data_IF_423705832951
#
_entry.id   IF_423705832951
#
_cell.length_a   1.000
_cell.length_b   1.000
_cell.length_c   1.000
_cell.angle_alpha   90.00
_cell.angle_beta   90.00
_cell.angle_gamma   90.00
#
_symmetry.space_group_name_H-M   'P 1'
#
loop_
_entity.id
_entity.type
_entity.pdbx_description
1 polymer ?
#
# COMPACT_ATOMS: atom_id res chain seq x y z
N UNK A 1 16.32 17.54 16.54
CA UNK A 1 17.31 16.21 15.63
C UNK A 1 17.04 15.13 17.02
N UNK A 2 16.04 14.70 16.92
CA UNK A 2 15.26 13.37 17.66
C UNK A 2 14.24 12.59 17.24
N UNK A 3 14.95 11.86 15.99
CA UNK A 3 14.11 11.29 14.96
C UNK A 3 14.49 10.22 14.82
N UNK A 4 15.80 9.46 15.65
CA UNK A 4 16.80 8.97 15.37
C UNK A 4 16.52 7.62 16.47
N UNK A 5 16.03 7.36 17.80
CA UNK A 5 15.93 6.54 18.59
C UNK A 5 14.46 6.02 19.37
N UNK A 6 13.13 6.01 18.59
CA UNK A 6 12.53 5.33 19.15
C UNK A 6 11.41 4.18 18.30
N UNK A 7 12.34 3.63 17.84
CA UNK A 7 12.08 2.55 16.60
C UNK A 7 11.62 0.91 17.67
N UNK A 8 11.18 0.91 18.35
CA UNK A 8 10.88 -0.31 19.40
C UNK A 8 9.35 0.04 19.75
N UNK A 9 8.62 -1.35 18.76
CA UNK A 9 7.40 -1.81 19.17
C UNK A 9 6.71 -1.58 18.10
N UNK A 10 6.41 -3.18 17.58
CA UNK A 10 5.35 -4.09 17.50
C UNK A 10 4.36 -4.03 16.04
N UNK A 11 3.77 -3.03 16.20
CA UNK A 11 2.47 -2.74 15.27
C UNK A 11 3.31 -2.18 13.83
N UNK A 12 2.65 -2.51 13.03
CA UNK A 12 2.86 -1.63 11.46
C UNK A 12 3.36 -0.64 12.23
N UNK A 13 4.59 0.12 12.38
CA UNK A 13 5.12 1.75 12.35
C UNK A 13 4.37 2.72 11.33
N UNK A 14 3.56 2.47 10.88
CA UNK A 14 2.11 3.36 10.17
C UNK A 14 1.60 4.46 10.74
N UNK A 15 1.29 4.03 11.30
CA UNK A 15 0.15 4.74 12.74
C UNK A 15 1.27 5.33 13.12
N UNK A 16 2.32 5.47 13.85
CA UNK A 16 3.24 6.47 13.70
C UNK A 16 3.93 7.75 13.02
N UNK A 17 4.02 7.09 11.48
CA UNK A 17 4.23 8.13 10.57
C UNK A 17 3.35 8.67 9.92
N UNK A 18 2.30 8.61 10.66
CA UNK A 18 0.64 9.29 10.06
C UNK A 18 0.94 10.70 10.94
N UNK A 19 1.13 10.49 12.34
CA UNK A 19 1.34 11.35 13.43
C UNK A 19 2.00 12.81 12.87
N UNK A 20 1.33 13.68 12.45
CA UNK A 20 1.65 15.13 11.53
C UNK A 20 1.59 15.07 10.16
N UNK A 21 1.52 14.02 9.19
CA UNK A 21 1.25 14.06 7.75
C UNK A 21 -0.33 14.86 7.44
N UNK A 22 0.09 16.08 6.52
CA UNK A 22 -0.75 17.04 6.54
C UNK A 22 -1.21 16.85 5.24
N UNK A 23 -0.79 16.24 4.13
CA UNK A 23 -1.22 15.48 2.73
C UNK A 23 -1.32 14.18 2.66
N UNK A 24 -2.36 13.32 2.76
CA UNK A 24 -2.28 11.39 1.74
C UNK A 24 -2.71 11.58 0.89
N UNK A 25 -2.18 9.96 0.20
CA UNK A 25 -2.70 9.66 -1.14
C UNK A 25 -2.78 7.94 -0.67
N UNK A 26 -4.22 7.73 -0.89
CA UNK A 26 -4.57 5.92 -0.85
C UNK A 26 -4.99 5.69 -1.54
N UNK A 27 -4.45 4.55 -2.45
CA UNK A 27 -4.74 3.76 -2.91
C UNK A 27 -4.62 2.46 -3.05
N UNK A 28 -5.93 1.42 -3.92
CA UNK A 28 -5.93 0.16 -3.42
C UNK A 28 -7.10 -0.15 -3.93
N UNK A 29 -7.22 -1.37 -3.79
CA UNK A 29 -8.66 -1.66 -4.07
C UNK A 29 -10.16 -1.68 -3.93
N UNK A 30 -10.02 -2.06 -2.45
CA UNK A 30 -11.51 -1.90 -1.71
C UNK A 30 -11.09 -0.26 0.05
N UNK A 31 -9.77 -0.29 -0.05
CA UNK A 31 -9.20 0.29 1.13
C UNK A 31 -9.83 0.50 2.69
N UNK A 32 -10.73 -0.56 2.70
CA UNK A 32 -11.61 -0.74 3.74
C UNK A 32 -10.71 -0.90 5.07
N UNK A 33 -9.43 -1.47 5.22
CA UNK A 33 -8.88 -1.69 6.59
C UNK A 33 -8.05 -0.05 6.59
N UNK A 34 -7.65 0.24 5.51
CA UNK A 34 -7.15 1.27 6.38
C UNK A 34 -7.65 2.58 6.16
N UNK A 35 -8.76 2.91 5.64
CA UNK A 35 -10.06 3.64 5.98
C UNK A 35 -10.58 3.67 7.57
N UNK A 36 -11.06 2.64 7.84
CA UNK A 36 -11.41 1.99 8.94
C UNK A 36 -10.32 2.11 10.17
N UNK A 37 -9.21 1.70 9.67
CA UNK A 37 -7.79 1.49 11.18
C UNK A 37 -7.54 3.23 10.88
N UNK A 38 -7.73 4.28 10.09
CA UNK A 38 -7.08 5.54 10.42
C UNK A 38 -8.40 6.19 10.45
N UNK A 39 -9.18 6.22 10.95
CA UNK A 39 -10.39 7.04 10.76
C UNK A 39 -10.75 8.19 11.53
N UNK A 40 -9.52 8.30 12.90
CA UNK A 40 -9.55 9.00 13.56
C UNK A 40 -8.58 10.09 13.26
N UNK A 41 -7.55 9.62 12.51
CA UNK A 41 -6.26 10.26 12.33
C UNK A 41 -6.55 10.93 10.67
N UNK A 42 -7.33 10.44 9.74
CA UNK A 42 -8.34 11.08 9.20
C UNK A 42 -8.61 12.60 9.03
N UNK A 43 -9.78 11.87 10.54
CA UNK A 43 -10.35 13.06 11.26
C UNK A 43 -9.56 14.52 11.04
N UNK A 44 -8.79 13.96 12.21
CA UNK A 44 -8.17 14.85 12.53
C UNK A 44 -6.90 15.96 11.51
N UNK A 45 -6.64 14.91 10.28
CA UNK A 45 -6.26 15.63 9.17
C UNK A 45 -6.88 16.44 8.47
N UNK A 46 -7.97 16.10 8.61
CA UNK A 46 -8.99 16.97 7.75
C UNK A 46 -9.33 18.29 8.55
N UNK A 47 -9.64 18.12 10.02
CA UNK A 47 -9.74 19.29 10.84
C UNK A 47 -8.64 20.73 11.02
N UNK A 48 -7.63 19.40 10.87
CA UNK A 48 -6.15 20.88 10.52
C UNK A 48 -6.16 21.54 9.13
N UNK A 49 -7.14 21.15 8.43
CA UNK A 49 -6.99 22.25 6.77
C UNK A 49 -6.22 20.54 5.98
N UNK A 50 -5.69 19.61 6.50
CA UNK A 50 -5.03 19.04 5.65
C UNK A 50 -5.97 18.76 4.57
N UNK A 51 -4.90 17.79 3.25
CA UNK A 51 -5.70 17.27 2.04
C UNK A 51 -5.14 15.33 2.01
N UNK A 52 -6.71 15.26 2.04
CA UNK A 52 -6.74 13.25 1.71
C UNK A 52 -7.13 13.15 0.51
N UNK A 53 -6.31 12.52 -0.15
CA UNK A 53 -6.96 11.77 -1.37
C UNK A 53 -7.09 10.30 -1.39
N UNK A 54 -8.23 9.59 -1.75
CA UNK A 54 -8.33 8.25 -2.09
C UNK A 54 -8.91 7.70 -3.36
N UNK A 55 -7.96 6.99 -4.14
CA UNK A 55 -8.29 5.91 -5.21
C UNK A 55 -8.62 4.28 -4.80
N UNK A 56 -9.97 4.07 -5.35
CA UNK A 56 -10.50 2.67 -4.82
C UNK A 56 -11.37 2.39 -5.92
N UNK A 57 -11.32 1.05 -6.67
CA UNK A 57 -11.61 0.27 -7.68
C UNK A 57 -13.29 0.70 -8.03
N UNK A 58 -13.83 1.45 -9.32
CA UNK A 58 -15.16 1.31 -9.50
C UNK A 58 -16.04 0.18 -9.54
N UNK A 59 -16.79 0.48 -8.11
CA UNK A 59 -18.02 -0.55 -7.97
C UNK A 59 -19.06 -1.10 -8.54
N UNK A 60 -19.01 0.05 -9.61
CA UNK A 60 -20.56 -0.07 -10.82
C UNK A 60 -19.47 -0.83 -12.33
N UNK A 61 -18.39 -1.22 -12.30
CA UNK A 61 -17.96 -1.84 -13.31
C UNK A 61 -18.00 -3.35 -12.97
N UNK A 62 -18.78 -4.37 -13.53
CA UNK A 62 -19.02 -5.51 -13.00
C UNK A 62 -17.57 -6.18 -13.74
N UNK A 63 -16.90 -6.00 -14.45
CA UNK A 63 -16.03 -7.07 -15.39
C UNK A 63 -14.43 -6.57 -14.89
N UNK A 64 -14.26 -5.54 -14.46
CA UNK A 64 -13.36 -4.72 -13.25
C UNK A 64 -13.31 -5.74 -11.83
N UNK A 65 -14.52 -5.47 -11.12
CA UNK A 65 -14.45 -6.20 -10.30
C UNK A 65 -14.52 -7.59 -10.34
N UNK A 66 -14.77 -8.26 -11.34
CA UNK A 66 -14.82 -9.52 -11.21
C UNK A 66 -13.41 -10.24 -11.38
N UNK A 67 -12.38 -9.35 -12.14
CA UNK A 67 -10.83 -9.18 -12.12
C UNK A 67 -10.17 -8.98 -11.45
N UNK A 68 -10.69 -8.39 -10.01
CA UNK A 68 -9.71 -8.02 -9.30
C UNK A 68 -9.98 -8.78 -7.90
N UNK A 69 -11.36 -9.53 -8.05
CA UNK A 69 -11.73 -10.18 -6.84
C UNK A 69 -11.01 -11.66 -7.57
N UNK A 70 -10.56 -11.51 -9.06
CA UNK A 70 -9.81 -13.18 -9.39
C UNK A 70 -8.63 -13.19 -8.93
N UNK A 71 -8.15 -11.67 -9.15
CA UNK A 71 -6.67 -11.42 -8.77
C UNK A 71 -6.31 -11.05 -7.04
N UNK A 72 -7.64 -11.46 -6.21
CA UNK A 72 -7.08 -10.97 -5.08
C UNK A 72 -6.78 -12.79 -4.47
N UNK A 73 -5.94 -12.66 -3.45
CA UNK A 73 -5.59 -13.74 -3.11
C UNK A 73 -6.58 -14.57 -2.15
N UNK A 74 -7.83 -14.17 -1.20
CA UNK A 74 -8.82 -14.51 -0.95
C UNK A 74 -10.16 -13.75 -1.84
N UNK A 75 -10.62 -14.45 -2.67
CA UNK A 75 -11.48 -14.31 -3.66
C UNK A 75 -12.46 -14.29 -2.28
N UNK A 76 -13.52 -13.30 -1.73
CA UNK A 76 -14.52 -12.93 -1.74
C UNK A 76 -16.02 -13.22 -1.93
N UNK A 77 -15.76 -13.48 -3.64
CA UNK A 77 -16.93 -13.33 -4.59
C UNK A 77 -16.80 -11.38 -4.67
N UNK A 78 -16.61 -11.65 -6.12
CA UNK A 78 -17.07 -10.08 -6.64
C UNK A 78 -18.56 -8.99 -6.03
N UNK A 79 -19.11 -9.47 -5.55
CA UNK A 79 -20.31 -9.12 -4.81
C UNK A 79 -19.90 -8.44 -3.02
N UNK A 80 -18.50 -9.04 -2.46
CA UNK A 80 -18.06 -8.82 -1.07
C UNK A 80 -17.39 -7.90 -1.30
N UNK A 81 -16.36 -8.13 -2.68
CA UNK A 81 -15.07 -6.68 -2.54
C UNK A 81 -15.91 -5.65 -3.56
N UNK A 82 -17.27 -5.93 -4.34
CA UNK A 82 -18.06 -4.49 -4.20
C UNK A 82 -18.62 -3.91 -3.39
N UNK A 83 -19.28 -4.63 -2.44
CA UNK A 83 -19.91 -4.20 -0.82
C UNK A 83 -18.30 -3.70 -0.04
N UNK A 84 -17.36 -4.22 0.08
CA UNK A 84 -16.70 -3.36 0.68
C UNK A 84 -16.25 -2.19 0.25
N UNK A 85 -15.81 -1.98 -1.25
CA UNK A 85 -15.32 -0.77 -2.09
C UNK A 85 -16.74 0.18 -1.63
N UNK A 86 -17.75 0.03 -1.73
CA UNK A 86 -19.28 0.61 -1.22
C UNK A 86 -19.07 1.09 0.00
N UNK A 87 -19.16 0.47 1.16
CA UNK A 87 -18.89 0.97 2.27
C UNK A 87 -17.89 1.86 2.16
N UNK A 88 -16.31 1.79 1.90
CA UNK A 88 -15.72 2.94 2.35
C UNK A 88 -15.87 3.74 1.13
N UNK A 89 -16.73 4.10 0.17
CA UNK A 89 -17.04 5.04 -0.29
C UNK A 89 -17.84 5.88 0.72
N UNK A 90 -18.95 5.21 1.16
CA UNK A 90 -20.03 5.72 2.41
C UNK A 90 -18.84 6.20 3.40
N UNK A 91 -18.49 5.65 4.00
CA UNK A 91 -17.59 5.84 5.06
C UNK A 91 -16.75 7.29 4.77
N UNK A 92 -16.12 7.06 3.35
CA UNK A 92 -15.49 8.47 3.20
C UNK A 92 -16.53 9.46 2.67
N UNK A 93 -17.47 9.22 2.37
CA UNK A 93 -18.43 10.39 2.32
C UNK A 93 -18.67 10.92 3.74
N UNK A 94 -19.44 10.41 4.51
CA UNK A 94 -19.59 10.60 5.46
C UNK A 94 -18.47 11.54 6.27
N UNK A 95 -17.21 10.94 6.63
CA UNK A 95 -16.21 11.69 6.85
C UNK A 95 -15.94 13.04 6.05
N UNK A 96 -16.21 13.16 4.65
CA UNK A 96 -15.94 14.52 4.39
C UNK A 96 -17.27 15.53 4.70
N UNK A 97 -18.47 14.82 4.81
CA UNK A 97 -19.67 16.01 5.52
C UNK A 97 -19.43 16.37 6.76
N UNK A 98 -18.67 15.47 7.48
CA UNK A 98 -17.92 16.10 8.99
C UNK A 98 -17.01 16.76 9.19
N UNK A 99 -15.82 17.09 8.48
CA UNK A 99 -15.23 17.49 8.16
C UNK A 99 -14.85 19.03 7.37
N UNK A 100 -14.33 20.02 7.50
CA UNK A 100 -13.77 21.23 6.61
C UNK A 100 -13.00 20.95 5.74
N UNK A 101 -12.14 19.75 5.70
CA UNK A 101 -10.72 19.38 5.17
C UNK A 101 -10.94 18.90 3.72
N UNK A 102 -9.80 19.05 2.89
CA UNK A 102 -10.02 18.88 1.30
C UNK A 102 -9.72 17.29 1.45
N UNK A 103 -11.15 16.36 1.43
CA UNK A 103 -11.01 15.06 0.93
C UNK A 103 -11.60 15.11 -0.54
N UNK A 104 -10.75 14.39 -1.01
CA UNK A 104 -10.77 13.69 -2.48
C UNK A 104 -11.42 12.36 -3.09
N UNK A 105 -12.09 12.00 -3.36
CA UNK A 105 -12.66 10.70 -3.81
C UNK A 105 -12.58 10.21 -5.08
N UNK A 106 -11.86 8.74 -5.51
CA UNK A 106 -12.05 9.24 -6.77
C UNK A 106 -12.05 7.54 -7.37
N UNK A 107 -12.63 6.70 -8.03
CA UNK A 107 -12.85 5.83 -8.51
C UNK A 107 -11.68 5.23 -10.17
N UNK A 108 -10.99 4.13 -9.69
CA UNK A 108 -10.25 3.71 -11.26
C UNK A 108 -11.43 2.53 -11.75
N UNK A 109 -10.85 2.98 -12.89
CA UNK A 109 -11.48 1.66 -14.06
C UNK A 109 -10.42 0.81 -14.28
N UNK A 110 -9.30 0.62 -13.80
CA UNK A 110 -8.25 -0.11 -13.78
C UNK A 110 -7.74 -0.69 -12.08
N UNK A 111 -7.23 -1.80 -12.05
CA UNK A 111 -6.50 -2.97 -11.24
C UNK A 111 -5.30 -2.27 -10.63
N UNK A 112 -5.21 -1.75 -9.63
CA UNK A 112 -3.26 -1.34 -8.98
C UNK A 112 -2.89 -3.02 -9.10
N UNK A 113 -1.37 -2.95 -9.55
CA UNK A 113 -1.09 -3.99 -8.63
C UNK A 113 -0.40 -3.84 -7.41
N UNK A 114 -0.64 -3.01 -6.74
CA UNK A 114 -0.32 -2.83 -5.47
C UNK A 114 -1.19 -1.44 -5.11
N UNK A 115 -1.75 -1.69 -3.40
CA UNK A 115 -1.95 -0.71 -3.28
C UNK A 115 -0.66 0.54 -2.18
N UNK A 116 -1.31 1.30 -2.21
CA UNK A 116 0.06 2.99 -1.95
C UNK A 116 -0.72 3.48 -0.96
N UNK A 117 0.64 4.03 -0.02
CA UNK A 117 -0.40 4.94 1.07
C UNK A 117 1.08 5.58 1.15
N UNK A 118 0.25 6.92 0.84
CA UNK A 118 1.39 7.59 0.33
C UNK A 118 1.76 9.29 1.63
N UNK A 119 2.45 9.56 2.10
CA UNK A 119 2.06 10.69 3.13
C UNK A 119 3.06 12.05 2.55
N UNK A 120 2.88 13.27 2.55
CA UNK A 120 3.69 14.20 2.43
C UNK A 120 4.41 14.41 1.28
N UNK A 121 3.75 13.84 0.36
CA UNK A 121 4.86 13.49 -1.23
C UNK A 121 5.37 14.68 -1.53
N UNK A 122 4.46 16.23 -1.72
CA UNK A 122 5.19 17.04 -2.52
C UNK A 122 6.29 18.04 -1.48
N UNK A 123 6.97 17.23 -0.35
CA UNK A 123 7.58 17.88 0.81
C UNK A 123 8.93 17.16 1.05
N UNK A 124 10.10 17.23 1.46
CA UNK A 124 11.48 16.73 1.66
C UNK A 124 11.01 15.62 3.07
N UNK A 125 10.27 15.80 3.34
CA UNK A 125 10.12 13.85 4.10
C UNK A 125 8.79 13.14 3.63
N UNK A 126 8.19 13.66 2.24
CA UNK A 126 7.37 12.74 1.84
C UNK A 126 7.92 11.57 1.81
N UNK A 127 6.67 10.50 2.08
CA UNK A 127 7.04 9.22 2.24
C UNK A 127 5.61 8.88 1.37
N UNK A 128 6.18 7.43 0.23
CA UNK A 128 5.59 6.64 -0.04
C UNK A 128 5.69 4.83 0.56
N UNK A 129 4.52 4.67 0.87
CA UNK A 129 4.15 3.30 1.81
C UNK A 129 4.07 2.22 -0.01
N UNK A 130 4.27 1.64 -0.44
CA UNK A 130 3.89 0.30 -1.33
C UNK A 130 3.59 -0.69 -0.48
N UNK A 131 1.87 -1.35 -0.67
CA UNK A 131 1.68 -2.58 0.10
C UNK A 131 0.96 -3.18 -0.66
N UNK A 132 1.56 -4.47 -1.06
CA UNK A 132 0.95 -5.61 -1.68
C UNK A 132 -0.51 -6.01 -1.22
N UNK A 133 -1.67 -6.37 -2.10
CA UNK A 133 -2.52 -7.07 -1.10
C UNK A 133 -2.33 -8.30 -0.74
N UNK A 134 -0.98 -9.15 -0.86
CA UNK A 134 -0.79 -10.50 -0.41
C UNK A 134 -0.78 -10.68 0.96
N UNK A 135 -1.01 -9.66 1.63
CA UNK A 135 -0.33 -9.48 2.99
C UNK A 135 -2.06 -9.20 4.10
N UNK A 136 -1.92 -10.43 4.95
CA UNK A 136 -2.98 -10.06 6.08
C UNK A 136 -2.06 -11.10 7.12
N UNK A 137 -2.52 -10.18 8.76
CA UNK A 137 -2.07 -11.06 9.65
C UNK A 137 -3.28 -11.22 10.05
N UNK A 138 -3.19 -12.71 10.74
CA UNK A 138 -4.49 -13.56 11.29
C UNK A 138 -4.99 -13.32 12.05
N UNK A 139 -6.46 -13.00 12.30
CA UNK A 139 -7.18 -12.58 13.54
C UNK A 139 -8.53 -11.85 13.22
N UNK A 140 -8.93 -11.07 12.21
CA UNK A 140 -10.10 -10.13 12.10
C UNK A 140 -11.27 -11.63 11.95
N UNK A 141 -12.66 -11.66 12.85
CA UNK A 141 -14.13 -12.63 12.13
C UNK A 141 -14.90 -11.41 11.65
N UNK A 142 -15.57 -11.37 10.72
CA UNK A 142 -16.96 -10.50 10.11
C UNK A 142 -17.92 -11.28 10.60
N UNK A 143 -18.50 -9.77 10.76
CA UNK A 143 -20.11 -9.53 11.61
C UNK A 143 -20.94 -10.81 10.20
N UNK A 144 -22.02 -10.98 11.04
CA UNK A 144 -23.24 -12.32 10.57
C UNK A 144 -24.60 -11.89 10.81
N UNK A 145 -25.17 -11.85 9.60
CA UNK A 145 -26.67 -12.02 9.10
C UNK A 145 -27.74 -10.92 10.41
N UNK A 146 -28.52 -10.97 9.21
CA UNK A 146 -30.01 -10.01 9.74
C UNK A 146 -30.28 -8.45 8.30
N UNK A 147 -29.64 -8.18 7.53
CA UNK A 147 -30.02 -7.18 6.67
C UNK A 147 -30.69 -7.27 5.51
N UNK A 148 -31.90 -6.75 5.32
CA UNK A 148 -32.50 -7.08 4.26
C UNK A 148 -32.11 -6.30 2.79
N UNK A 149 -32.25 -7.01 1.28
CA UNK A 149 -31.14 -6.42 0.65
C UNK A 149 -32.21 -7.06 -0.74
N UNK A 150 -32.91 -6.04 -1.41
CA UNK A 150 -32.03 -5.08 -2.50
C UNK A 150 -32.87 -3.54 -2.14
N UNK A 151 -31.76 -2.77 -2.61
CA UNK A 151 -32.10 -0.78 -2.89
C UNK A 151 -33.03 -1.12 -4.24
N UNK A 152 -34.14 -0.06 -4.26
CA UNK A 152 -34.66 1.05 -5.38
C UNK A 152 -33.97 1.09 -6.18
N UNK A 153 -34.79 0.57 -7.59
CA UNK A 153 -34.38 0.86 -8.90
C UNK A 153 -34.25 2.80 -8.99
N UNK A 154 -34.78 3.61 -8.30
CA UNK A 154 -34.81 4.62 -8.66
C UNK A 154 -33.08 5.68 -8.30
N UNK A 155 -32.48 5.06 -6.90
CA UNK A 155 -31.11 5.34 -7.04
C UNK A 155 -30.12 4.96 -7.47
N UNK A 156 -30.44 3.91 -8.44
CA UNK A 156 -29.62 3.08 -9.77
C UNK A 156 -29.03 4.60 -10.49
N UNK A 157 -30.43 4.73 -11.09
CA UNK A 157 -30.56 5.99 -12.28
C UNK A 157 -29.95 7.20 -12.11
N UNK A 158 -29.70 7.25 -10.72
CA UNK A 158 -29.57 8.81 -10.09
C UNK A 158 -27.72 8.42 -10.47
N UNK A 159 -26.92 7.46 -10.66
CA UNK A 159 -25.52 7.39 -10.56
C UNK A 159 -24.86 7.41 -12.04
N UNK A 160 -25.70 7.53 -13.24
CA UNK A 160 -25.29 6.96 -14.52
C UNK A 160 -24.89 8.29 -15.31
N UNK A 161 -24.43 9.27 -14.51
CA UNK A 161 -23.34 10.76 -15.39
C UNK A 161 -22.25 9.86 -15.18
N UNK A 162 -21.45 9.83 -15.95
CA UNK A 162 -19.93 8.91 -15.71
C UNK A 162 -19.22 10.33 -16.60
N UNK A 163 -18.06 11.28 -15.81
CA UNK A 163 -17.37 11.59 -17.05
C UNK A 163 -16.34 10.06 -17.46
N UNK A 164 -15.38 10.56 -18.59
CA UNK A 164 -14.37 9.94 -19.41
C UNK A 164 -13.22 9.52 -18.32
N UNK A 165 -12.51 8.30 -18.13
CA UNK A 165 -11.44 8.94 -17.72
C UNK A 165 -10.29 7.60 -18.05
N UNK A 166 -9.22 7.93 -17.41
CA UNK A 166 -7.61 7.42 -18.42
C UNK A 166 -6.89 5.95 -18.16
N UNK A 167 -6.39 5.65 -19.06
CA UNK A 167 -5.93 4.48 -18.54
C UNK A 167 -4.25 3.93 -17.79
N UNK A 168 -3.54 5.25 -17.67
CA UNK A 168 -2.50 4.89 -16.63
C UNK A 168 -2.42 5.28 -15.37
N UNK A 169 -1.80 4.83 -14.35
CA UNK A 169 -1.63 5.11 -12.91
C UNK A 169 -1.11 7.04 -13.76
N UNK A 170 -2.02 7.75 -13.49
CA UNK A 170 -2.42 9.21 -13.90
C UNK A 170 -0.72 9.44 -13.59
N UNK A 171 0.00 10.27 -14.36
CA UNK A 171 1.18 11.13 -13.69
C UNK A 171 1.21 11.73 -12.22
N UNK A 172 0.24 11.55 -11.23
CA UNK A 172 0.18 11.59 -10.09
C UNK A 172 0.77 10.75 -9.54
N UNK A 173 0.71 9.62 -9.26
CA UNK A 173 1.94 8.42 -8.23
C UNK A 173 3.17 8.56 -9.04
N UNK A 174 3.83 8.60 -10.27
CA UNK A 174 4.89 8.82 -10.84
C UNK A 174 5.34 9.79 -10.16
N UNK A 175 4.74 11.07 -10.59
CA UNK A 175 5.28 11.95 -10.06
C UNK A 175 5.08 12.53 -8.36
N UNK A 176 4.52 11.93 -7.43
CA UNK A 176 4.76 11.30 -6.18
C UNK A 176 5.82 10.44 -5.65
N UNK A 177 6.27 9.83 -6.39
CA UNK A 177 7.39 8.81 -6.36
C UNK A 177 8.67 9.84 -6.67
N UNK A 178 8.67 10.52 -7.92
CA UNK A 178 9.65 11.61 -8.37
C UNK A 178 9.77 12.46 -7.51
N UNK A 179 9.13 13.16 -7.06
CA UNK A 179 9.05 14.05 -5.70
C UNK A 179 9.67 14.02 -4.59
N UNK A 180 9.69 12.54 -4.09
CA UNK A 180 9.46 11.86 -2.57
C UNK A 180 11.13 11.66 -2.24
N UNK A 181 11.15 12.60 -1.12
CA UNK A 181 12.66 12.91 -0.50
C UNK A 181 13.07 11.73 -0.15
N UNK A 182 12.09 10.89 0.57
CA UNK A 182 12.44 9.35 1.27
C UNK A 182 11.30 8.43 0.65
N UNK A 183 11.93 7.48 0.39
CA UNK A 183 11.06 6.05 -0.18
C UNK A 183 10.93 4.98 0.68
N UNK A 184 9.68 4.54 1.01
CA UNK A 184 9.53 3.44 1.61
C UNK A 184 8.90 2.39 1.61
N UNK A 185 9.60 1.26 0.66
CA UNK A 185 9.00 0.38 -0.02
C UNK A 185 8.72 -0.73 0.70
N UNK A 186 7.50 -1.83 1.34
CA UNK A 186 7.38 -3.01 2.19
C UNK A 186 6.80 -3.56 1.14
N UNK A 187 7.12 -5.01 1.54
CA UNK A 187 6.19 -6.20 0.94
C UNK A 187 7.18 -7.32 0.66
N UNK A 188 6.55 -8.84 0.21
CA UNK A 188 7.33 -10.25 0.08
C UNK A 188 8.15 -10.23 -0.95
N UNK A 189 8.02 -9.73 -1.60
CA UNK A 189 8.57 -9.62 -2.73
C UNK A 189 8.29 -8.41 -4.21
N UNK A 190 8.99 -7.40 -4.23
CA UNK A 190 9.32 -6.27 -5.37
C UNK A 190 9.67 -6.00 -6.91
N UNK A 191 10.07 -7.37 -6.93
CA UNK A 191 10.79 -7.39 -8.26
C UNK A 191 10.17 -6.89 -9.64
N UNK A 192 8.10 -7.51 -10.00
CA UNK A 192 7.71 -6.18 -10.63
C UNK A 192 7.74 -4.68 -10.18
N UNK A 193 7.92 -4.06 -9.44
CA UNK A 193 7.77 -2.99 -8.90
C UNK A 193 8.79 -1.97 -9.12
N UNK A 194 9.88 -2.89 -8.80
CA UNK A 194 11.12 -2.68 -9.24
C UNK A 194 11.85 -2.78 -10.71
N UNK A 195 11.29 -3.57 -11.34
CA UNK A 195 11.27 -4.14 -12.78
C UNK A 195 10.97 -2.88 -13.76
N UNK A 196 9.72 -2.44 -13.30
CA UNK A 196 8.80 -1.63 -14.08
C UNK A 196 9.51 -0.38 -13.74
N UNK A 197 10.01 0.21 -12.45
CA UNK A 197 10.15 1.39 -12.08
C UNK A 197 11.71 1.51 -12.15
N UNK A 198 12.47 0.50 -12.51
CA UNK A 198 14.21 0.55 -12.33
C UNK A 198 15.12 2.01 -12.58
N UNK A 199 14.44 2.27 -14.19
CA UNK A 199 15.40 3.79 -14.33
C UNK A 199 15.03 5.10 -13.47
N UNK A 200 13.69 5.17 -13.11
CA UNK A 200 13.22 6.01 -11.97
C UNK A 200 14.04 5.79 -10.98
N UNK A 201 14.06 4.69 -10.26
CA UNK A 201 14.20 4.34 -8.72
C UNK A 201 15.77 4.24 -8.89
N UNK A 202 16.60 4.48 -10.28
CA UNK A 202 18.10 4.35 -10.28
C UNK A 202 18.51 6.50 -10.38
N UNK A 203 17.53 7.00 -11.18
CA UNK A 203 17.75 8.64 -11.31
C UNK A 203 17.29 8.81 -9.77
N UNK A 204 16.50 8.54 -8.39
CA UNK A 204 16.15 9.19 -7.57
C UNK A 204 17.17 8.79 -6.94
N UNK A 205 17.61 7.73 -7.07
CA UNK A 205 18.88 7.17 -5.73
C UNK A 205 20.27 8.09 -6.41
N UNK A 206 20.45 8.50 -7.74
CA UNK A 206 21.22 9.32 -8.09
C UNK A 206 21.10 10.95 -7.45
N UNK A 207 19.92 11.37 -7.25
CA UNK A 207 19.62 12.81 -6.98
C UNK A 207 19.72 12.62 -5.56
N UNK A 208 19.98 11.78 -4.75
CA UNK A 208 20.05 11.82 -3.72
C UNK A 208 18.80 11.45 -2.43
N UNK A 209 17.80 10.87 -3.18
CA UNK A 209 16.57 9.99 -2.95
C UNK A 209 17.54 8.99 -1.90
N UNK A 210 16.56 8.98 -0.34
CA UNK A 210 16.71 7.97 0.35
C UNK A 210 15.88 6.80 -0.15
N UNK A 211 16.09 5.50 0.28
CA UNK A 211 15.37 4.31 0.06
C UNK A 211 15.30 3.17 0.66
N UNK A 212 14.20 2.94 1.11
CA UNK A 212 14.19 2.17 2.83
C UNK A 212 12.90 1.22 1.79
N UNK A 213 13.56 -0.49 2.24
CA UNK A 213 13.35 -1.21 1.71
C UNK A 213 12.77 -2.39 2.48
N UNK A 214 11.80 -2.99 3.00
CA UNK A 214 11.13 -3.97 4.18
C UNK A 214 10.87 -5.15 3.19
N UNK A 215 11.41 -5.97 3.05
CA UNK A 215 11.49 -7.51 2.70
C UNK A 215 11.37 -8.61 3.54
N UNK A 216 10.58 -9.69 2.74
CA UNK A 216 10.67 -10.95 3.81
C UNK A 216 12.26 -11.54 3.08
N UNK A 217 12.60 -12.26 4.68
CA UNK A 217 14.38 -12.96 4.23
C UNK A 217 13.50 -13.83 3.58
N UNK A 218 14.34 -14.29 2.12
CA UNK A 218 14.23 -15.55 1.68
C UNK A 218 14.82 -16.79 2.26
N UNK A 219 15.58 -16.89 3.29
CA UNK A 219 16.25 -17.75 4.16
C UNK A 219 14.93 -18.19 5.22
N UNK A 220 14.14 -17.57 5.69
CA UNK A 220 13.20 -17.83 6.79
C UNK A 220 12.07 -18.24 6.67
N UNK A 221 11.36 -18.76 7.55
CA UNK A 221 10.50 -20.04 7.42
C UNK A 221 8.63 -18.58 6.89
N UNK A 222 9.49 -17.56 6.91
CA UNK A 222 7.97 -16.31 6.64
C UNK A 222 7.57 -16.78 5.18
N UNK A 223 8.80 -17.13 4.51
CA UNK A 223 8.63 -16.94 3.36
C UNK A 223 7.77 -17.95 2.54
N UNK A 224 7.62 -19.58 3.54
CA UNK A 224 6.22 -20.20 3.93
C UNK A 224 4.88 -19.81 3.49
N UNK A 225 4.76 -19.33 4.92
CA UNK A 225 4.13 -18.04 5.56
C UNK A 225 2.99 -17.46 4.49
N UNK A 226 4.51 -16.28 3.29
CA UNK A 226 3.93 -15.96 2.43
C UNK A 226 3.96 -16.11 1.05
N UNK A 227 4.44 -17.26 0.66
CA UNK A 227 3.97 -18.04 -0.54
C UNK A 227 2.78 -18.68 -0.57
N UNK A 228 2.09 -19.20 0.74
CA UNK A 228 0.90 -19.95 0.88
C UNK A 228 -0.21 -18.58 0.66
N UNK A 229 -0.07 -17.53 1.21
CA UNK A 229 -0.74 -15.90 0.77
C UNK A 229 -0.45 -15.47 -0.71
N UNK A 230 0.01 -16.01 -1.66
CA UNK A 230 0.17 -15.78 -2.91
C UNK A 230 -1.09 -16.08 -4.09
N UNK A 231 -1.54 -15.04 -4.62
CA UNK A 231 -2.50 -15.11 -6.07
C UNK A 231 -2.69 -16.60 -6.30
N UNK A 232 -1.30 -16.64 -7.41
CA UNK A 232 -0.96 -17.59 -7.95
C UNK A 232 -0.89 -18.62 -7.23
N UNK A 233 -0.78 -19.71 -7.05
CA UNK A 233 -0.18 -20.94 -6.19
C UNK A 233 1.05 -20.92 -6.21
N UNK A 234 1.78 -20.56 -5.45
CA UNK A 234 3.57 -20.36 -5.25
C UNK A 234 3.57 -20.87 -4.18
N UNK A 235 4.70 -22.57 -4.82
CA UNK A 235 5.74 -22.74 -4.31
C UNK A 235 6.39 -21.96 -3.73
N UNK A 236 7.03 -22.37 -2.17
CA UNK A 236 7.66 -21.59 -1.38
C UNK A 236 9.47 -21.12 -1.90
N UNK A 237 9.03 -22.33 -2.97
CA UNK A 237 10.65 -21.62 -4.07
C UNK A 237 10.71 -20.98 -5.06
N UNK A 238 9.15 -20.46 -5.23
CA UNK A 238 9.01 -19.48 -6.01
C UNK A 238 8.93 -18.10 -5.61
N UNK A 239 8.53 -18.48 -4.47
CA UNK A 239 8.35 -17.36 -3.62
C UNK A 239 9.93 -16.54 -2.87
N UNK A 240 10.39 -17.65 -3.19
CA UNK A 240 11.56 -17.63 -2.33
C UNK A 240 12.82 -16.79 -4.25
N UNK A 241 12.76 -17.47 -4.83
CA UNK A 241 13.30 -16.37 -5.68
C UNK A 241 12.66 -15.41 -6.56
N UNK A 242 11.67 -14.80 -5.94
CA UNK A 242 11.46 -13.71 -5.98
C UNK A 242 11.63 -12.80 -5.90
N UNK A 243 11.82 -13.25 -3.99
CA UNK A 243 12.63 -12.39 -3.28
C UNK A 243 13.93 -12.06 -3.54
N UNK A 244 14.90 -13.53 -3.75
CA UNK A 244 16.41 -13.28 -4.70
C UNK A 244 16.63 -12.22 -5.21
N UNK A 245 15.58 -12.76 -6.29
CA UNK A 245 15.69 -11.68 -7.83
C UNK A 245 15.77 -9.91 -7.57
N UNK A 246 14.26 -9.86 -6.64
CA UNK A 246 14.19 -8.51 -5.79
C UNK A 246 15.64 -8.19 -5.38
N UNK A 247 16.29 -8.83 -4.16
CA UNK A 247 17.55 -8.33 -3.80
C UNK A 247 18.73 -8.31 -4.89
N UNK A 248 18.55 -8.93 -5.72
CA UNK A 248 19.22 -8.66 -6.51
C UNK A 248 19.63 -7.40 -7.23
N UNK A 249 18.44 -7.22 -7.99
CA UNK A 249 18.41 -5.66 -8.27
C UNK A 249 18.28 -4.41 -7.57
N UNK A 250 18.20 -4.70 -6.11
CA UNK A 250 18.60 -3.94 -5.57
C UNK A 250 20.09 -3.44 -5.22
N UNK A 251 20.73 -4.67 -4.87
CA UNK A 251 21.94 -4.68 -5.08
C UNK A 251 22.89 -4.00 -6.22
N UNK A 252 22.48 -4.20 -6.83
CA UNK A 252 22.78 -3.66 -8.66
C UNK A 252 22.32 -1.94 -8.28
N UNK A 253 21.24 -1.82 -7.86
CA UNK A 253 20.84 -0.47 -8.13
C UNK A 253 21.84 0.32 -6.64
N UNK A 254 21.99 -0.19 -5.65
CA UNK A 254 23.34 0.46 -4.67
C UNK A 254 24.36 0.29 -5.29
N UNK A 255 25.09 -0.72 -6.29
CA UNK A 255 26.38 -0.31 -6.85
C UNK A 255 26.42 0.56 -7.85
N UNK A 256 25.28 0.45 -8.89
CA UNK A 256 25.16 1.52 -9.52
C UNK A 256 25.19 2.70 -9.27
N UNK A 257 24.11 3.43 -8.41
CA UNK A 257 24.01 4.65 -8.21
C UNK A 257 25.20 5.45 -7.10
N UNK A 258 25.59 4.55 -6.03
CA UNK A 258 25.94 4.91 -4.45
C UNK A 258 25.29 5.44 -3.76
N UNK A 259 23.66 5.38 -4.22
CA UNK A 259 22.63 6.51 -3.55
C UNK A 259 22.46 5.56 -1.88
N UNK A 260 21.66 6.37 -1.45
CA UNK A 260 21.22 6.12 0.02
C UNK A 260 19.93 4.73 0.10
N UNK A 261 20.41 3.59 -0.11
CA UNK A 261 19.29 2.39 -0.29
C UNK A 261 20.07 1.37 1.24
N UNK A 262 18.45 1.36 1.55
CA UNK A 262 19.12 0.77 2.98
C UNK A 262 17.70 -0.86 2.54
N UNK A 263 18.02 -2.32 3.24
CA UNK A 263 17.21 -3.39 2.96
C UNK A 263 17.31 -4.16 4.29
N UNK A 264 15.92 -4.09 4.98
CA UNK A 264 15.54 -4.74 5.86
C UNK A 264 14.83 -5.64 5.29
N UNK A 265 15.59 -7.05 6.29
CA UNK A 265 15.02 -8.34 6.13
C UNK A 265 13.79 -8.17 7.31
N UNK A 266 13.14 -9.05 6.99
CA UNK A 266 11.81 -9.87 8.03
C UNK A 266 11.90 -11.17 7.90
N UNK A 267 12.63 -11.98 8.90
CA UNK A 267 12.44 -13.51 8.83
C UNK A 267 11.26 -13.84 9.86
N UNK A 268 10.32 -13.41 10.83
CA UNK A 268 9.47 -13.79 11.30
C UNK A 268 8.40 -12.64 11.31
N UNK A 269 7.07 -13.46 10.91
CA UNK A 269 6.13 -12.63 10.83
C UNK A 269 5.15 -12.52 12.02
N UNK A 270 5.85 -13.36 13.47
CA UNK A 270 4.85 -13.46 14.56
C UNK A 270 5.61 -13.03 15.28
N UNK A 271 6.88 -12.39 15.75
CA UNK A 271 7.52 -11.65 16.48
C UNK A 271 8.79 -10.91 16.23
N UNK A 272 8.22 -9.68 15.82
CA UNK A 272 8.38 -8.76 15.60
C UNK A 272 9.19 -7.77 16.84
N UNK A 273 9.12 -8.46 17.95
CA UNK A 273 10.16 -7.78 19.43
C UNK A 273 11.39 -8.15 19.25
N UNK A 274 12.11 -6.99 18.53
CA UNK A 274 13.70 -6.88 18.44
C UNK A 274 14.69 -8.13 18.96
N UNK A 275 15.15 -8.99 19.07
CA UNK A 275 15.84 -9.99 19.52
C UNK A 275 16.98 -8.88 19.70
N UNK A 276 17.84 -8.05 20.75
CA UNK A 276 18.66 -7.06 20.90
C UNK A 276 20.16 -7.39 19.97
N UNK A 277 20.20 -8.82 19.15
CA UNK A 277 21.54 -9.10 17.91
C UNK A 277 21.35 -9.02 16.87
N UNK A 278 20.41 -8.55 16.16
CA UNK A 278 20.13 -8.48 14.65
C UNK A 278 21.22 -7.11 14.34
N UNK A 279 22.14 -7.44 13.73
CA UNK A 279 23.07 -6.97 13.34
C UNK A 279 22.62 -6.02 11.60
N UNK A 280 22.30 -4.68 11.67
CA UNK A 280 22.38 -4.10 10.10
C UNK A 280 23.76 -4.80 9.44
N UNK A 281 23.46 -5.58 8.51
CA UNK A 281 24.13 -6.05 7.50
C UNK A 281 24.48 -4.84 6.51
N UNK A 282 25.31 -3.80 6.66
CA UNK A 282 25.82 -3.59 5.89
C UNK A 282 27.02 -4.09 4.64
N UNK A 283 26.20 -4.50 3.39
CA UNK A 283 26.72 -5.23 2.32
C UNK A 283 27.86 -4.66 1.55
N UNK A 284 28.98 -4.52 2.44
CA UNK A 284 30.15 -3.52 1.90
C UNK A 284 31.07 -4.84 0.84
N UNK A 285 30.74 -5.02 -0.51
CA UNK A 285 31.64 -5.46 -1.35
C UNK A 285 32.39 -4.97 -1.49
N UNK A 286 33.85 -5.61 -1.47
CA UNK A 286 35.44 -5.48 -1.81
C UNK A 286 35.08 -5.62 -2.59
#
# INVERSE_FOLDING_TARGET
MDYARNLVNGGLHLERLQVGAFDLLLVGHSMTRTVHGMRSDMSAILEAGGRIRVLVLDPTDDALIETADRRSSQSLGHGRLRQRITTTLDDLSTLRDRTAGRLEVRVSSRISSAGFNCLDVSGPHGMVCVQHDEYHPVGERLWKAGTPWPMTPSRQIARARRPMFSERFGPELEQAIENAGDLLITGMARNTFVNDHYGLLETLLKTGTSMRFILIDPASSAIDAAASRYYAERSPASARERALHTLRLLAELKNTTNGELAIRLVADLRNTTPTKHQTCQNVRHR
#
